data_IF_250194509299
#
_entry.id   IF_250194509299
#
_cell.length_a   1.000
_cell.length_b   1.000
_cell.length_c   1.000
_cell.angle_alpha   90.00
_cell.angle_beta   90.00
_cell.angle_gamma   90.00
#
_symmetry.space_group_name_H-M   'P 1'
#
loop_
_entity.id
_entity.type
_entity.pdbx_description
1 polymer ?
#
# COMPACT_ATOMS: atom_id res chain seq x y z
N UNK A 1 4.30 3.60 32.18
CA UNK A 1 4.33 3.36 30.74
C UNK A 1 4.53 3.67 29.80
N UNK A 2 5.49 3.27 29.20
CA UNK A 2 6.01 3.79 27.93
C UNK A 2 5.06 4.06 26.28
N UNK A 3 4.71 5.10 26.59
CA UNK A 3 3.70 5.65 25.33
C UNK A 3 4.29 5.55 24.15
N UNK A 4 3.64 5.12 23.51
CA UNK A 4 3.53 4.97 21.73
C UNK A 4 4.63 6.01 21.57
N UNK A 5 5.23 6.90 21.15
CA UNK A 5 5.93 7.75 19.87
C UNK A 5 4.99 8.30 19.22
N UNK A 6 4.84 9.71 19.24
CA UNK A 6 3.90 10.74 18.13
C UNK A 6 3.75 10.17 16.88
N UNK A 7 5.28 10.24 16.39
CA UNK A 7 5.69 10.40 15.36
C UNK A 7 5.36 8.75 14.76
N UNK A 8 5.47 7.58 15.85
CA UNK A 8 4.57 6.03 15.05
C UNK A 8 3.16 6.18 15.22
N UNK A 9 2.67 6.99 16.12
CA UNK A 9 1.20 6.69 15.52
C UNK A 9 0.81 7.48 14.90
N UNK A 10 1.15 8.74 14.22
CA UNK A 10 1.08 9.61 13.30
C UNK A 10 0.90 8.19 11.66
N UNK A 11 2.08 7.49 12.25
CA UNK A 11 2.49 6.56 10.63
C UNK A 11 1.45 5.57 10.86
N UNK A 12 1.08 5.28 11.80
CA UNK A 12 -0.07 4.28 11.85
C UNK A 12 -1.24 4.70 11.41
N UNK A 13 -1.71 5.98 12.24
CA UNK A 13 -2.90 7.21 11.71
C UNK A 13 -3.10 6.52 10.13
N UNK A 14 -1.98 7.27 9.27
CA UNK A 14 -1.52 7.52 7.82
C UNK A 14 -1.71 6.30 6.64
N UNK A 15 -1.42 5.00 7.53
CA UNK A 15 -1.25 4.11 7.17
C UNK A 15 -2.62 3.60 6.93
N UNK A 16 -3.11 3.66 8.42
CA UNK A 16 -4.84 3.08 8.31
C UNK A 16 -5.68 3.80 7.54
N UNK A 17 -5.65 5.23 7.52
CA UNK A 17 -6.40 5.89 6.40
C UNK A 17 -5.81 5.97 5.10
N UNK A 18 -4.66 5.67 4.59
CA UNK A 18 -4.86 5.49 3.45
C UNK A 18 -4.70 3.63 2.80
N UNK A 19 -5.40 3.26 3.94
CA UNK A 19 -5.85 1.53 3.40
C UNK A 19 -7.63 1.57 3.75
N UNK A 20 -7.98 2.45 4.37
CA UNK A 20 -9.31 2.35 4.42
C UNK A 20 -10.00 3.72 3.17
N UNK A 21 -8.42 4.40 2.59
CA UNK A 21 -9.40 4.99 1.07
C UNK A 21 -9.54 4.29 0.11
N UNK A 22 -8.48 3.27 0.06
CA UNK A 22 -8.94 2.28 -0.72
C UNK A 22 -9.63 1.38 -1.04
N UNK A 23 -10.04 0.98 0.57
CA UNK A 23 -11.45 0.33 0.79
C UNK A 23 -13.02 1.50 0.27
N UNK A 24 -12.46 2.22 0.11
CA UNK A 24 -13.61 3.53 0.31
C UNK A 24 -13.70 3.79 -1.63
N UNK A 25 -12.60 3.51 -2.33
CA UNK A 25 -12.57 4.14 -3.53
C UNK A 25 -13.24 2.39 -4.58
N UNK A 26 -12.76 1.63 -3.93
CA UNK A 26 -13.34 -0.13 -4.41
C UNK A 26 -14.81 -0.10 -4.22
N UNK A 27 -15.36 -0.05 -3.23
CA UNK A 27 -16.82 0.38 -2.63
C UNK A 27 -17.30 1.12 -3.54
N UNK A 28 -16.74 2.34 -3.83
CA UNK A 28 -17.52 3.02 -5.22
C UNK A 28 -17.29 2.48 -6.31
N UNK A 29 -16.56 2.29 -6.64
CA UNK A 29 -16.16 1.39 -8.11
C UNK A 29 -17.20 0.63 -8.18
N UNK A 30 -17.31 -0.53 -7.22
CA UNK A 30 -17.82 -1.97 -7.06
C UNK A 30 -19.48 -1.44 -7.21
N UNK A 31 -20.05 -0.41 -6.56
CA UNK A 31 -21.42 -0.56 -6.37
C UNK A 31 -21.49 0.37 -8.00
N UNK A 32 -20.75 1.06 -8.21
CA UNK A 32 -21.24 2.12 -9.81
C UNK A 32 -21.30 0.86 -10.61
N UNK A 33 -20.53 -0.39 -10.87
CA UNK A 33 -20.49 -1.44 -11.81
C UNK A 33 -21.51 -2.31 -11.74
N UNK A 34 -22.01 -2.94 -10.52
CA UNK A 34 -23.27 -3.54 -10.25
C UNK A 34 -24.00 -2.65 -10.53
N UNK A 35 -24.66 -1.61 -10.03
CA UNK A 35 -25.92 -0.92 -10.35
C UNK A 35 -25.75 -0.50 -12.17
N UNK A 36 -24.65 -0.55 -12.98
CA UNK A 36 -24.64 -0.43 -14.10
C UNK A 36 -24.78 -1.44 -14.96
N UNK A 37 -24.81 -2.61 -14.22
CA UNK A 37 -24.59 -4.03 -14.87
C UNK A 37 -23.25 -4.02 -15.37
N UNK A 38 -22.70 -3.51 -15.24
CA UNK A 38 -20.75 -3.99 -16.36
C UNK A 38 -19.98 -4.62 -15.21
N UNK A 39 -20.41 -5.46 -14.22
CA UNK A 39 -19.25 -5.79 -13.10
C UNK A 39 -18.76 -7.35 -13.93
N UNK A 40 -18.02 -7.65 -14.22
CA UNK A 40 -17.33 -8.78 -14.86
C UNK A 40 -16.27 -9.58 -13.82
N UNK A 41 -16.77 -10.21 -12.81
CA UNK A 41 -15.55 -10.67 -12.15
C UNK A 41 -14.26 -11.17 -12.23
N UNK A 42 -14.44 -11.75 -13.60
CA UNK A 42 -12.81 -12.55 -13.93
C UNK A 42 -12.31 -11.65 -14.15
N UNK A 43 -12.70 -10.36 -15.17
CA UNK A 43 -11.51 -9.17 -15.57
C UNK A 43 -11.28 -8.49 -14.47
N UNK A 44 -12.03 -8.44 -14.10
CA UNK A 44 -11.92 -7.32 -12.36
C UNK A 44 -10.95 -7.77 -11.72
N UNK A 45 -11.16 -9.16 -11.35
CA UNK A 45 -9.50 -9.94 -10.39
C UNK A 45 -8.60 -9.91 -11.49
N UNK A 46 -8.25 -9.64 -12.75
CA UNK A 46 -7.64 -9.95 -13.62
C UNK A 46 -6.51 -8.94 -13.82
N UNK A 47 -6.68 -7.48 -12.99
CA UNK A 47 -5.98 -6.65 -13.83
C UNK A 47 -4.72 -6.31 -12.31
N UNK A 48 -3.99 -5.99 -12.84
CA UNK A 48 -2.35 -6.07 -11.90
C UNK A 48 -3.16 -4.56 -11.11
N UNK A 49 -3.52 -3.72 -11.65
CA UNK A 49 -3.89 -2.50 -10.44
C UNK A 49 -4.74 -2.85 -9.36
N UNK A 50 -5.87 -4.09 -9.70
CA UNK A 50 -6.84 -4.02 -8.95
C UNK A 50 -6.04 -5.49 -7.76
N UNK A 51 -5.15 -5.52 -8.31
CA UNK A 51 -4.58 -6.95 -7.04
C UNK A 51 -3.80 -6.53 -6.33
N UNK A 52 -2.95 -5.10 -6.80
CA UNK A 52 -1.73 -4.70 -6.15
C UNK A 52 -2.94 -3.37 -5.09
N UNK A 53 -3.80 -3.43 -5.31
CA UNK A 53 -4.51 -2.12 -4.53
C UNK A 53 -5.75 -3.12 -3.25
N UNK A 54 -5.53 -4.28 -3.96
CA UNK A 54 -6.58 -5.39 -2.74
C UNK A 54 -5.49 -5.72 -1.81
N UNK A 55 -3.99 -5.76 -2.38
CA UNK A 55 -2.96 -6.15 -1.32
C UNK A 55 -2.29 -5.01 -0.51
N UNK A 56 -2.63 -3.67 -1.17
CA UNK A 56 -1.86 -2.86 -0.28
C UNK A 56 -2.84 -2.31 0.90
N UNK A 57 -4.06 -2.53 0.41
CA UNK A 57 -4.76 -2.67 2.05
C UNK A 57 -4.38 -3.58 2.85
N UNK A 58 -4.30 -4.93 3.07
CA UNK A 58 -3.79 -5.40 3.56
C UNK A 58 -2.57 -4.61 4.45
N UNK A 59 -1.35 -4.42 3.36
CA UNK A 59 0.21 -4.30 4.16
C UNK A 59 -0.46 -2.91 4.73
N UNK A 60 -1.15 -2.47 4.46
CA UNK A 60 -1.12 -0.82 4.87
C UNK A 60 -1.89 -0.62 6.38
N UNK A 61 -3.33 -1.59 6.82
CA UNK A 61 -3.75 -1.81 7.48
C UNK A 61 -2.85 -2.48 8.50
N UNK A 62 -2.32 -3.66 8.17
CA UNK A 62 -1.09 -4.66 8.95
C UNK A 62 0.23 -3.41 9.38
N UNK A 63 0.49 -2.76 8.45
CA UNK A 63 1.58 -1.48 9.18
C UNK A 63 1.05 -0.84 10.10
N UNK A 64 0.10 -0.51 10.15
CA UNK A 64 -1.13 0.42 11.33
C UNK A 64 -1.19 -0.29 12.23
N UNK A 65 -1.70 -1.38 12.14
CA UNK A 65 -1.75 -1.98 13.41
C UNK A 65 -0.45 -2.79 14.18
N UNK A 66 0.79 -2.79 13.49
CA UNK A 66 2.02 -3.54 13.86
C UNK A 66 2.40 -2.16 14.67
N UNK A 67 2.55 -0.76 14.07
CA UNK A 67 2.94 0.32 15.10
C UNK A 67 2.04 0.58 16.07
N UNK A 68 0.65 0.48 15.93
CA UNK A 68 -0.06 0.51 17.18
C UNK A 68 0.20 -0.34 18.58
N UNK A 69 0.51 -1.96 17.93
CA UNK A 69 0.76 -2.57 18.62
C UNK A 69 2.44 -2.77 19.76
N UNK A 70 2.98 -1.56 19.12
CA UNK A 70 4.53 -1.88 19.32
C UNK A 70 5.44 -2.80 18.87
N UNK A 71 4.94 -3.75 18.25
CA UNK A 71 5.53 -4.51 17.34
C UNK A 71 6.74 -4.12 16.52
N UNK A 72 8.10 -4.90 16.43
CA UNK A 72 8.86 -4.27 15.31
C UNK A 72 8.45 -4.85 14.44
N UNK A 73 8.78 -3.97 13.04
CA UNK A 73 8.81 -4.38 11.75
C UNK A 73 9.66 -5.66 11.54
N UNK A 74 8.52 -6.86 11.40
CA UNK A 74 9.84 -7.76 10.77
C UNK A 74 9.98 -7.71 9.54
N UNK A 75 11.08 -8.50 9.38
CA UNK A 75 12.01 -8.81 8.04
C UNK A 75 10.88 -9.14 6.75
N UNK A 76 9.95 -10.19 7.33
CA UNK A 76 8.74 -10.35 6.10
C UNK A 76 7.56 -9.71 5.83
N UNK A 77 7.58 -8.85 6.58
CA UNK A 77 6.78 -7.25 6.46
C UNK A 77 7.35 -6.55 5.89
N UNK A 78 8.52 -6.10 5.75
CA UNK A 78 9.22 -5.24 5.57
C UNK A 78 9.48 -5.61 3.87
N UNK A 79 9.91 -6.63 3.30
CA UNK A 79 10.23 -7.38 2.04
C UNK A 79 8.83 -7.49 1.47
N UNK A 80 7.51 -7.60 1.99
CA UNK A 80 6.58 -7.56 1.18
C UNK A 80 6.14 -5.95 1.09
N UNK A 81 6.16 -5.22 2.39
CA UNK A 81 6.04 -3.87 1.86
C UNK A 81 6.59 -3.30 0.82
N UNK A 82 8.18 -3.59 0.52
CA UNK A 82 9.05 -3.13 -0.04
C UNK A 82 8.56 -3.81 -1.92
N UNK A 83 8.36 -4.72 -2.11
CA UNK A 83 7.29 -5.23 -3.18
C UNK A 83 6.47 -4.37 -3.50
N UNK A 84 5.28 -4.45 -2.70
CA UNK A 84 4.26 -3.51 -3.34
C UNK A 84 4.01 -1.80 -3.34
N UNK A 85 5.50 -1.31 -3.07
CA UNK A 85 5.95 0.13 -2.90
C UNK A 85 6.47 -0.18 -4.58
N UNK A 86 7.28 -1.07 -4.91
CA UNK A 86 7.99 -1.23 -5.99
C UNK A 86 6.37 -0.89 -7.26
N UNK A 87 5.69 -1.84 -6.92
CA UNK A 87 4.42 -2.43 -7.75
C UNK A 87 3.53 -0.80 -7.44
N UNK A 88 3.68 -0.34 -6.97
CA UNK A 88 2.26 1.26 -6.60
C UNK A 88 3.17 1.78 -7.43
N UNK A 89 4.54 2.10 -7.35
CA UNK A 89 5.53 3.21 -8.38
C UNK A 89 5.13 2.57 -9.88
N UNK A 90 5.34 0.87 -10.78
CA UNK A 90 4.94 0.70 -11.57
C UNK A 90 3.62 1.42 -12.10
N UNK A 91 2.98 0.86 -11.16
CA UNK A 91 1.27 1.14 -11.61
C UNK A 91 1.02 2.46 -11.71
N UNK A 92 1.52 3.36 -10.75
CA UNK A 92 1.46 5.16 -10.73
C UNK A 92 2.23 5.39 -11.96
N UNK A 93 3.25 5.28 -12.50
CA UNK A 93 4.08 6.11 -13.79
C UNK A 93 3.96 5.27 -15.05
N UNK A 94 3.23 3.83 -15.10
CA UNK A 94 2.45 3.65 -16.48
C UNK A 94 1.34 3.94 -16.91
N UNK A 95 0.06 3.96 -15.52
CA UNK A 95 -0.68 4.90 -15.89
C UNK A 95 -0.77 6.15 -16.39
N UNK A 96 -0.25 6.74 -15.63
CA UNK A 96 -0.28 8.09 -15.75
C UNK A 96 0.59 8.77 -17.08
N UNK A 97 1.58 7.87 -17.65
CA UNK A 97 2.43 8.04 -18.51
C UNK A 97 2.27 7.36 -19.91
N UNK A 98 1.10 6.16 -20.11
CA UNK A 98 1.02 5.62 -20.50
C UNK A 98 -0.75 5.67 -20.88
N UNK A 99 -1.09 5.06 -19.82
CA UNK A 99 -3.06 4.67 -20.31
C UNK A 99 -3.61 6.22 -19.82
N UNK A 100 -3.24 6.70 -19.06
CA UNK A 100 -4.42 8.36 -18.52
C UNK A 100 -5.04 8.43 -19.64
N UNK A 101 -6.48 8.41 -20.03
CA UNK A 101 -7.05 9.26 -21.27
C UNK A 101 -7.54 10.61 -20.47
N UNK A 102 -8.05 11.26 -21.64
CA UNK A 102 -8.24 12.80 -20.64
C UNK A 102 -9.35 13.13 -20.08
N UNK A 103 -10.52 11.77 -19.63
CA UNK A 103 -11.68 11.85 -18.90
C UNK A 103 -11.58 10.15 -17.82
N UNK A 104 -10.22 10.31 -17.61
CA UNK A 104 -9.67 9.27 -16.20
C UNK A 104 -9.14 10.31 -15.00
N UNK A 105 -10.37 11.16 -14.95
CA UNK A 105 -10.22 11.66 -13.29
C UNK A 105 -11.17 11.30 -12.11
N UNK A 106 -11.51 10.39 -12.57
CA UNK A 106 -12.85 9.57 -11.21
C UNK A 106 -12.14 9.23 -9.90
N UNK A 107 -12.77 9.30 -8.60
CA UNK A 107 -12.11 9.10 -7.57
C UNK A 107 -11.34 8.10 -7.54
N UNK A 108 -12.13 6.65 -8.42
CA UNK A 108 -10.98 5.28 -7.67
C UNK A 108 -9.92 5.48 -8.90
N UNK A 109 -9.53 5.99 -9.67
CA UNK A 109 -8.60 6.03 -10.95
C UNK A 109 -7.68 6.77 -9.87
N UNK A 110 -8.26 8.19 -9.44
CA UNK A 110 -6.98 8.75 -8.88
C UNK A 110 -6.01 8.33 -7.66
N UNK A 111 -7.67 7.90 -6.90
CA UNK A 111 -6.74 7.17 -5.25
C UNK A 111 -5.59 5.98 -5.71
N UNK A 112 -5.90 4.84 -6.41
CA UNK A 112 -5.23 4.12 -7.53
C UNK A 112 -4.17 3.99 -7.90
N UNK A 113 -3.87 5.47 -8.42
CA UNK A 113 -2.89 5.38 -9.72
C UNK A 113 -2.28 6.68 -9.58
N UNK A 114 -2.59 7.71 -8.54
CA UNK A 114 -1.64 8.94 -7.79
C UNK A 114 -1.72 8.84 -6.66
N UNK A 115 -2.93 9.12 -5.85
CA UNK A 115 -2.34 9.27 -4.38
C UNK A 115 -1.91 8.07 -3.65
N UNK A 116 -2.23 6.62 -4.09
CA UNK A 116 -1.95 5.96 -2.67
C UNK A 116 -0.25 5.39 -3.67
N UNK A 117 0.08 5.34 -4.75
CA UNK A 117 1.24 5.30 -5.15
C UNK A 117 2.35 6.46 -4.74
N UNK A 118 2.31 7.65 -4.48
CA UNK A 118 2.92 8.43 -4.21
C UNK A 118 2.71 8.84 -2.71
N UNK A 119 1.84 8.29 -2.14
CA UNK A 119 1.49 7.92 -0.45
C UNK A 119 2.98 6.86 -0.59
N UNK A 120 2.89 5.58 -1.33
CA UNK A 120 3.80 4.82 -0.35
C UNK A 120 5.30 4.71 -0.81
N UNK A 121 5.18 5.53 -1.91
CA UNK A 121 6.75 5.70 -2.40
C UNK A 121 7.80 6.66 -1.56
N UNK A 122 6.79 8.08 -1.08
CA UNK A 122 6.91 9.03 -0.29
C UNK A 122 7.68 8.74 1.34
N UNK A 123 6.47 8.07 1.77
CA UNK A 123 6.39 7.02 2.98
C UNK A 123 7.78 5.99 2.96
N UNK A 124 7.77 4.73 2.19
CA UNK A 124 9.16 3.84 2.01
C UNK A 124 10.34 5.25 1.71
N UNK A 125 10.83 6.34 1.08
CA UNK A 125 12.10 7.00 1.14
C UNK A 125 12.00 7.86 2.34
N UNK A 126 10.84 8.25 2.96
CA UNK A 126 11.29 8.81 4.50
C UNK A 126 11.20 7.84 5.71
N UNK A 127 10.82 6.46 5.48
CA UNK A 127 11.18 5.71 6.57
C UNK A 127 12.75 4.70 5.74
N UNK A 128 13.69 5.33 4.96
CA UNK A 128 14.94 4.75 4.93
C UNK A 128 15.65 5.08 5.71
N UNK A 129 15.52 5.98 6.61
CA UNK A 129 16.18 6.26 8.38
C UNK A 129 15.84 4.96 9.14
N UNK A 130 15.44 4.00 8.65
CA UNK A 130 15.08 3.11 9.69
C UNK A 130 16.29 2.43 9.62
N UNK A 131 16.50 1.76 10.95
CA UNK A 131 17.67 0.63 11.03
C UNK A 131 17.82 -0.31 9.78
N UNK A 132 18.60 -0.27 9.23
CA UNK A 132 18.83 -1.06 8.21
C UNK A 132 19.00 -2.41 8.94
N UNK A 133 18.15 -3.39 8.03
CA UNK A 133 18.29 -4.78 8.29
C UNK A 133 19.96 -4.86 8.00
N UNK A 134 20.06 -4.68 9.27
CA UNK A 134 21.51 -5.50 9.77
C UNK A 134 21.05 -6.60 9.45
N UNK A 135 21.65 -7.71 7.97
CA UNK A 135 21.74 -8.93 7.43
C UNK A 135 22.95 -8.84 8.83
N UNK A 136 22.46 -10.00 9.89
CA UNK A 136 22.83 -10.27 11.25
C UNK A 136 24.55 -11.33 10.20
N UNK A 137 25.15 -11.38 9.82
CA UNK A 137 26.36 -12.41 9.63
C UNK A 137 26.02 -13.68 9.91
N UNK A 138 25.58 -14.64 9.19
CA UNK A 138 25.70 -15.40 9.70
C UNK A 138 26.43 -15.90 10.52
N UNK A 139 26.05 -16.06 11.87
CA UNK A 139 27.05 -16.61 12.96
C UNK A 139 27.41 -17.75 12.59
N UNK A 140 28.74 -17.81 11.97
CA UNK A 140 28.87 -19.33 11.73
C UNK A 140 29.45 -20.31 12.69
N UNK A 141 28.16 -21.27 12.37
CA UNK A 141 27.97 -21.95 12.73
C UNK A 141 29.45 -22.60 13.49
N UNK A 142 29.25 -22.94 15.09
CA UNK A 142 30.81 -23.85 15.87
C UNK A 142 31.17 -24.61 14.98
N UNK A 143 32.46 -24.88 14.51
CA UNK A 143 32.93 -25.94 13.89
C UNK A 143 32.92 -27.49 15.35
#
# INVERSE_FOLDING_TARGET
MDQIPLARRIRAGLDIVAGLTIVAAYVVLLTDQVQAGTFEPGKHFAYFTNQTSYSNIVVLLAGGYLALSRQADTVLYTTIRANFVAYAFVVGVVYNALLRGPDDFGFHNEVTHVIIPVYLVTDWVMRSARPRIVSHPAQGFPA
#
